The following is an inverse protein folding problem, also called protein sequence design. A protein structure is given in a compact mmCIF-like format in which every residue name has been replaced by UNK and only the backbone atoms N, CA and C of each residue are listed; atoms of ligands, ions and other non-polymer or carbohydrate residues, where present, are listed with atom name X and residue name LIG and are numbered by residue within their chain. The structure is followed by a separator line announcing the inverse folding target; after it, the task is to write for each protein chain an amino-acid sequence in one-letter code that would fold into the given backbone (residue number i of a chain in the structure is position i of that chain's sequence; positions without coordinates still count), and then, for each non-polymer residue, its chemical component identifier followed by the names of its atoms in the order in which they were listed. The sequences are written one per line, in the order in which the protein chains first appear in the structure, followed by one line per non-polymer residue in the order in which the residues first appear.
data_IF_187487840614
#
_entry.id   IF_187487840614
#
_cell.length_a   1.000
_cell.length_b   1.000
_cell.length_c   1.000
_cell.angle_alpha   90.00
_cell.angle_beta   90.00
_cell.angle_gamma   90.00
#
_symmetry.space_group_name_H-M   'P 1'
#
loop_
_entity.id
_entity.type
_entity.pdbx_description
1 polymer ?
#
# COMPACT_ATOMS: atom_id res chain seq x y z
N UNK A 1 1.69 0.42 23.47
CA UNK A 1 1.61 -0.08 21.80
C UNK A 1 0.87 -0.49 21.11
N UNK A 2 0.01 0.13 20.02
CA UNK A 2 -0.78 -1.06 19.59
C UNK A 2 0.48 -2.26 18.85
N UNK A 3 -0.62 -3.41 19.01
CA UNK A 3 0.34 -4.87 19.06
C UNK A 3 0.72 -4.43 16.88
N UNK A 4 -0.28 -4.69 16.49
CA UNK A 4 0.11 -4.06 14.93
C UNK A 4 0.47 -3.59 14.62
N UNK A 5 1.27 -1.89 15.15
CA UNK A 5 2.50 -1.15 14.98
C UNK A 5 3.48 -1.80 15.49
N UNK A 6 3.67 -2.68 16.47
CA UNK A 6 4.55 -3.62 16.52
C UNK A 6 5.44 -4.31 15.20
N UNK A 7 4.10 -5.44 15.12
CA UNK A 7 4.55 -6.11 13.93
C UNK A 7 4.62 -5.17 12.45
N UNK A 8 4.05 -4.16 11.92
CA UNK A 8 4.40 -3.76 10.95
C UNK A 8 5.76 -2.96 11.07
N UNK A 9 6.52 -2.61 12.32
CA UNK A 9 7.56 -1.85 12.05
C UNK A 9 8.81 -2.76 11.98
N UNK A 10 8.59 -4.03 13.03
CA UNK A 10 9.04 -5.35 12.70
C UNK A 10 9.50 -5.75 11.22
N UNK A 11 8.43 -5.86 10.47
CA UNK A 11 8.02 -5.90 9.34
C UNK A 11 9.11 -5.11 8.19
N UNK A 12 8.51 -4.22 8.35
CA UNK A 12 9.45 -2.73 7.85
C UNK A 12 11.15 -2.80 7.79
N UNK A 13 11.77 -3.37 9.14
CA UNK A 13 13.18 -3.65 9.05
C UNK A 13 13.55 -4.70 8.19
N UNK A 14 12.96 -5.90 8.49
CA UNK A 14 13.14 -7.07 7.98
C UNK A 14 13.08 -6.95 6.14
N UNK A 15 11.85 -6.34 5.86
CA UNK A 15 11.88 -5.62 3.89
C UNK A 15 12.87 -5.16 3.67
N UNK A 16 13.63 -3.96 4.41
CA UNK A 16 14.84 -3.36 4.41
C UNK A 16 15.99 -3.89 4.03
N UNK A 17 16.06 -5.24 5.12
CA UNK A 17 17.77 -5.36 4.84
C UNK A 17 17.21 -6.74 3.96
N UNK A 18 16.03 -7.78 3.60
CA UNK A 18 15.88 -8.44 2.85
C UNK A 18 16.31 -7.77 1.16
N UNK A 19 15.83 -6.49 1.14
CA UNK A 19 16.30 -5.71 -0.25
C UNK A 19 17.64 -5.42 -0.09
N UNK A 20 18.33 -5.23 0.74
CA UNK A 20 19.59 -4.83 0.64
C UNK A 20 20.67 -6.30 0.55
N UNK A 21 19.90 -6.98 1.17
CA UNK A 21 21.03 -8.53 0.74
C UNK A 21 20.82 -8.99 -0.51
N UNK A 22 19.34 -8.91 -1.05
CA UNK A 22 19.26 -9.03 -2.58
C UNK A 22 20.12 -8.29 -3.60
N UNK A 23 20.15 -7.04 -3.02
CA UNK A 23 21.09 -5.94 -4.17
C UNK A 23 22.89 -6.68 -3.60
N UNK A 24 23.45 -7.12 -2.56
CA UNK A 24 24.70 -7.48 -2.62
C UNK A 24 24.82 -9.32 -3.33
N UNK A 25 23.59 -10.11 -3.18
CA UNK A 25 23.81 -11.14 -3.84
C UNK A 25 24.37 -11.49 -5.21
N UNK A 26 24.04 -10.09 -5.91
CA UNK A 26 24.29 -10.23 -7.21
C UNK A 26 26.14 -9.87 -7.56
N UNK A 27 26.62 -9.57 -6.47
CA UNK A 27 27.83 -8.96 -6.48
C UNK A 27 28.86 -9.59 -5.05
N UNK A 28 28.64 -10.89 -4.96
CA UNK A 28 29.36 -11.39 -3.71
C UNK A 28 29.75 -12.55 -3.98
N UNK A 29 30.53 -13.17 -3.72
CA UNK A 29 31.28 -14.59 -4.18
C UNK A 29 31.00 -15.77 -3.95
N UNK A 30 31.10 -16.61 -4.29
CA UNK A 30 30.33 -17.84 -4.48
C UNK A 30 29.95 -18.21 -2.71
N UNK A 31 31.18 -18.24 -1.43
CA UNK A 31 31.01 -18.75 -0.59
C UNK A 31 30.25 -17.78 0.29
N UNK A 32 30.00 -16.68 0.49
CA UNK A 32 29.04 -15.85 1.31
C UNK A 32 27.84 -15.54 0.44
N UNK A 33 27.91 -15.90 -0.81
CA UNK A 33 26.51 -16.07 -1.44
C UNK A 33 25.78 -17.19 -0.93
N UNK A 34 25.63 -18.30 -0.59
CA UNK A 34 25.75 -19.36 0.45
C UNK A 34 24.83 -19.40 1.16
N UNK A 35 25.55 -18.12 2.40
CA UNK A 35 25.21 -17.68 3.03
C UNK A 35 23.82 -16.80 3.44
N UNK A 36 23.95 -16.13 2.11
CA UNK A 36 23.36 -14.80 2.41
C UNK A 36 21.66 -15.01 1.62
N UNK A 37 22.04 -16.44 0.59
CA UNK A 37 20.95 -17.07 0.38
C UNK A 37 20.53 -17.94 1.74
N UNK A 38 20.73 -18.22 2.62
CA UNK A 38 20.15 -18.59 3.96
C UNK A 38 19.42 -17.89 4.48
N UNK A 39 20.47 -17.06 4.83
CA UNK A 39 19.98 -15.54 5.96
C UNK A 39 18.50 -14.85 4.86
N UNK A 40 18.76 -14.93 3.53
CA UNK A 40 17.07 -14.28 2.72
C UNK A 40 15.96 -15.17 3.53
N UNK A 41 16.63 -15.96 3.04
CA UNK A 41 15.14 -17.41 2.87
C UNK A 41 14.88 -17.65 4.42
N UNK A 42 15.65 -17.35 5.34
CA UNK A 42 15.28 -17.29 7.05
C UNK A 42 14.54 -15.87 6.94
N UNK A 43 14.85 -14.73 6.71
CA UNK A 43 14.05 -13.72 6.95
C UNK A 43 13.00 -13.47 6.19
N UNK A 44 12.51 -14.14 4.76
CA UNK A 44 11.71 -13.81 4.01
C UNK A 44 10.19 -15.37 4.78
N UNK A 45 10.65 -16.01 5.79
CA UNK A 45 9.99 -17.04 6.50
C UNK A 45 9.09 -15.88 8.15
N UNK A 46 10.26 -15.17 8.31
CA UNK A 46 9.98 -14.41 9.63
C UNK A 46 9.31 -13.02 9.24
N UNK A 47 9.59 -12.95 8.18
CA UNK A 47 8.05 -11.76 7.63
C UNK A 47 7.07 -12.14 7.21
N UNK A 48 6.76 -13.42 6.28
CA UNK A 48 5.79 -14.15 6.60
C UNK A 48 4.90 -14.35 7.96
N UNK A 49 5.28 -14.82 8.41
CA UNK A 49 5.18 -15.22 10.24
C UNK A 49 4.09 -13.67 10.92
N UNK A 50 5.20 -12.44 10.52
CA UNK A 50 4.80 -11.41 10.51
C UNK A 50 3.59 -11.05 10.04
N UNK A 51 3.51 -11.09 8.75
CA UNK A 51 1.89 -11.05 8.00
C UNK A 51 1.31 -11.42 8.82
N UNK A 52 0.86 -12.80 9.08
CA UNK A 52 -0.04 -13.85 9.40
C UNK A 52 -0.51 -13.22 10.94
N UNK A 53 0.62 -12.93 11.80
CA UNK A 53 0.33 -12.05 13.36
C UNK A 53 -0.54 -10.93 12.96
N UNK A 54 0.34 -9.76 11.84
CA UNK A 54 -1.01 -8.96 11.99
C UNK A 54 -1.87 -9.08 11.30
N UNK A 55 -2.41 -10.18 10.46
CA UNK A 55 -3.65 -11.01 9.51
C UNK A 55 -4.85 -11.11 11.13
N UNK A 56 -3.78 -11.95 11.91
CA UNK A 56 -4.87 -12.50 13.27
C UNK A 56 -5.34 -11.50 13.88
N UNK A 57 -4.13 -10.07 14.06
CA UNK A 57 -4.35 -9.33 14.95
C UNK A 57 -5.66 -8.19 14.80
N UNK A 58 -5.92 -7.76 13.01
CA UNK A 58 -6.57 -7.34 12.49
C UNK A 58 -8.29 -7.80 12.93
N UNK A 59 -8.21 -9.18 13.01
CA UNK A 59 -9.40 -9.79 13.45
C UNK A 59 -10.45 -9.34 14.51
N UNK A 60 -9.09 -8.73 15.52
CA UNK A 60 -9.91 -8.53 16.90
C UNK A 60 -10.32 -6.88 16.94
N UNK A 61 -9.70 -5.98 15.34
CA UNK A 61 -10.21 -4.83 15.72
C UNK A 61 -11.17 -4.37 14.97
N UNK A 62 -12.12 -3.56 15.75
CA UNK A 62 -13.59 -3.22 15.24
C UNK A 62 -13.52 -2.97 13.83
N UNK A 63 -14.87 -3.46 13.04
CA UNK A 63 -15.01 -3.85 11.99
C UNK A 63 -15.29 -1.96 11.27
N UNK A 64 -15.24 -0.81 11.82
CA UNK A 64 -15.09 -0.02 11.61
C UNK A 64 -14.06 0.60 11.24
N UNK A 65 -12.53 -0.12 11.81
CA UNK A 65 -11.40 0.50 11.11
C UNK A 65 -10.40 -0.58 10.47
N UNK A 66 -11.51 -1.76 10.78
CA UNK A 66 -10.67 -3.36 10.21
C UNK A 66 -10.56 -3.17 8.15
N UNK A 67 -11.62 -2.46 7.71
CA UNK A 67 -10.70 -2.46 6.44
C UNK A 67 -9.40 -1.53 5.85
N UNK A 68 -9.20 -0.09 6.81
CA UNK A 68 -7.84 0.36 6.73
C UNK A 68 -7.02 -1.04 6.87
N UNK A 69 -6.65 -1.57 7.59
CA UNK A 69 -5.88 -2.34 7.78
C UNK A 69 -5.54 -3.46 7.62
N UNK A 70 -7.10 -3.85 6.99
CA UNK A 70 -6.91 -5.06 5.86
C UNK A 70 -6.28 -4.42 4.19
N UNK A 71 -6.83 -3.21 4.06
CA UNK A 71 -5.78 -2.94 2.79
C UNK A 71 -4.38 -2.71 3.41
N UNK A 72 -3.99 -2.45 4.16
CA UNK A 72 -2.76 -1.93 4.47
C UNK A 72 -2.12 -3.71 4.72
N UNK A 73 -2.55 -4.50 4.99
CA UNK A 73 -2.09 -5.96 5.18
C UNK A 73 -1.72 -6.51 3.45
N UNK A 74 -2.62 -6.32 2.77
CA UNK A 74 -2.65 -6.86 1.58
C UNK A 74 -1.95 -5.66 0.53
N UNK A 75 -1.48 -4.93 0.51
CA UNK A 75 -0.22 -4.00 0.26
C UNK A 75 1.23 -4.61 0.90
N UNK A 76 1.26 -4.96 2.08
CA UNK A 76 2.36 -5.33 2.67
C UNK A 76 2.48 -7.20 1.80
N UNK A 77 1.27 -7.74 1.70
CA UNK A 77 1.49 -8.94 1.57
C UNK A 77 2.07 -8.99 -0.11
N UNK A 78 1.20 -7.85 -1.38
CA UNK A 78 2.07 -7.82 -2.66
C UNK A 78 3.74 -7.27 -2.47
N UNK A 79 4.20 -6.69 -1.41
CA UNK A 79 5.64 -6.16 -1.63
C UNK A 79 5.99 -7.36 -1.37
N UNK A 80 5.88 -8.39 -0.12
CA UNK A 80 6.59 -9.87 0.41
C UNK A 80 6.23 -10.80 -1.19
N UNK A 81 5.70 -10.64 -1.51
CA UNK A 81 5.16 -11.72 -3.19
C UNK A 81 6.81 -10.86 -4.18
N UNK A 82 6.75 -9.59 -4.18
CA UNK A 82 7.93 -8.70 -4.96
C UNK A 82 9.33 -9.55 -4.74
N UNK A 83 9.44 -9.22 -3.24
CA UNK A 83 10.82 -9.67 -2.35
C UNK A 83 11.21 -11.10 -3.16
N UNK A 84 10.58 -12.22 -2.96
CA UNK A 84 10.21 -13.22 -3.34
C UNK A 84 10.97 -13.57 -4.51
N UNK A 85 9.97 -12.69 -5.62
CA UNK A 85 10.30 -13.34 -6.94
C UNK A 85 12.07 -12.03 -7.29
N UNK A 86 11.90 -11.38 -6.27
CA UNK A 86 13.42 -10.58 -6.76
C UNK A 86 14.78 -11.41 -6.19
N UNK A 87 14.50 -11.74 -5.05
CA UNK A 87 15.35 -12.74 -4.28
C UNK A 87 15.03 -14.19 -6.05
N UNK A 88 14.28 -14.87 -6.03
CA UNK A 88 14.37 -15.85 -6.85
C UNK A 88 15.40 -15.34 -8.40
N UNK A 89 15.13 -14.62 -8.71
CA UNK A 89 15.59 -13.93 -9.95
C UNK A 89 17.47 -13.86 -9.78
N UNK A 90 17.18 -13.65 -8.23
CA UNK A 90 18.85 -12.90 -7.76
C UNK A 90 19.85 -14.26 -7.75
N UNK A 91 18.95 -14.83 -7.15
CA UNK A 91 19.66 -16.46 -6.91
C UNK A 91 19.81 -16.83 -8.18
N UNK A 92 19.13 -17.23 -9.85
CA UNK A 92 19.19 -17.34 -10.78
C UNK A 92 20.37 -16.78 -11.16
N UNK A 93 20.36 -15.49 -10.85
CA UNK A 93 21.48 -15.24 -11.90
C UNK A 93 22.92 -14.95 -10.90
N UNK A 94 23.86 -16.22 -11.39
CA UNK A 94 25.07 -16.53 -11.43
C UNK A 94 25.83 -15.50 -11.55
N UNK A 95 26.83 -14.74 -10.72
CA UNK A 95 28.18 -13.69 -11.24
C UNK A 95 28.80 -14.04 -12.34
N UNK A 96 28.18 -13.36 -13.62
CA UNK A 96 29.04 -13.81 -15.05
C UNK A 96 30.40 -13.55 -14.83
N UNK A 97 31.09 -14.93 -14.41
CA UNK A 97 32.54 -15.10 -13.23
C UNK A 97 33.33 -16.15 -14.32
N UNK A 98 32.40 -16.92 -15.21
CA UNK A 98 33.45 -18.24 -15.65
C UNK A 98 32.64 -18.81 -16.94
N UNK A 99 32.07 -17.90 -17.86
CA UNK A 99 31.78 -17.80 -19.19
C UNK A 99 32.35 -17.70 -19.93
N UNK A 100 33.08 -16.97 -19.95
CA UNK A 100 34.78 -16.20 -21.06
C UNK A 100 34.97 -17.06 -21.17
N UNK A 101 35.83 -17.82 -22.52
CA UNK A 101 36.69 -17.67 -23.35
C UNK A 101 37.82 -18.99 -22.63
N UNK A 102 37.80 -20.46 -23.11
CA UNK A 102 38.75 -21.62 -22.96
C UNK A 102 38.14 -22.05 -24.45
N UNK A 103 38.70 -21.20 -25.13
CA UNK A 103 38.99 -22.03 -26.42
C UNK A 103 40.67 -21.71 -26.82
N UNK A 104 41.25 -22.44 -26.70
CA UNK A 104 42.40 -22.53 -27.06
C UNK A 104 43.51 -23.74 -27.14
N UNK A 105 44.01 -24.43 -27.73
CA UNK A 105 44.49 -25.35 -28.11
C UNK A 105 45.38 -26.61 -27.16
N UNK A 106 45.31 -27.54 -27.41
CA UNK A 106 45.63 -28.73 -26.90
C UNK A 106 45.22 -29.94 -28.20
N UNK A 107 46.68 -30.54 -28.76
CA UNK A 107 46.24 -31.66 -29.87
C UNK A 107 46.45 -32.93 -29.03
N UNK A 108 45.71 -33.67 -29.96
CA UNK A 108 46.15 -35.49 -30.18
C UNK A 108 45.69 -35.99 -28.83
N UNK A 109 45.39 -37.54 -29.31
CA UNK A 109 44.90 -38.36 -28.38
C UNK A 109 43.24 -38.51 -27.86
N UNK A 110 42.37 -38.81 -28.34
CA UNK A 110 41.87 -39.98 -27.67
C UNK A 110 40.38 -40.23 -28.05
N UNK A 111 40.38 -41.17 -29.11
CA UNK A 111 38.77 -41.37 -29.60
C UNK A 111 38.15 -42.06 -28.94
N UNK A 112 38.74 -42.66 -27.74
CA UNK A 112 37.22 -43.79 -26.92
C UNK A 112 36.74 -42.67 -26.11
N UNK A 113 37.47 -41.88 -25.46
CA UNK A 113 36.95 -40.59 -24.84
C UNK A 113 35.64 -39.77 -24.79
N UNK A 114 35.52 -39.62 -26.17
CA UNK A 114 34.91 -38.33 -27.40
C UNK A 114 32.98 -38.89 -26.78
N UNK A 115 32.84 -39.92 -26.81
CA UNK A 115 31.75 -40.89 -26.94
C UNK A 115 30.80 -40.76 -25.19
N UNK A 116 31.63 -40.84 -24.44
CA UNK A 116 31.66 -40.85 -23.04
C UNK A 116 31.21 -39.24 -22.49
N UNK A 117 32.51 -38.71 -22.99
CA UNK A 117 32.07 -36.61 -23.04
C UNK A 117 30.93 -36.24 -23.58
N UNK A 118 30.45 -36.88 -25.20
CA UNK A 118 29.41 -36.17 -25.34
C UNK A 118 28.21 -37.08 -24.55
N UNK A 119 28.02 -38.08 -23.93
CA UNK A 119 26.79 -38.87 -23.46
C UNK A 119 26.93 -37.92 -21.84
N UNK A 120 28.03 -37.63 -21.10
CA UNK A 120 27.80 -36.67 -19.98
C UNK A 120 27.32 -35.15 -20.41
N UNK A 121 27.70 -34.69 -21.30
CA UNK A 121 27.20 -33.55 -21.74
C UNK A 121 25.88 -33.36 -22.01
N UNK A 122 25.32 -34.56 -22.78
CA UNK A 122 23.73 -34.82 -23.27
C UNK A 122 22.99 -35.18 -21.67
N UNK A 123 23.47 -35.89 -20.77
CA UNK A 123 23.18 -35.95 -19.38
C UNK A 123 23.10 -35.11 -18.63
N UNK A 124 24.10 -34.43 -18.19
CA UNK A 124 24.17 -32.83 -17.79
C UNK A 124 23.41 -31.67 -18.15
N UNK A 125 23.28 -31.95 -19.55
CA UNK A 125 22.19 -31.13 -20.03
C UNK A 125 21.05 -31.64 -19.92
N UNK A 126 20.39 -32.40 -20.46
CA UNK A 126 18.90 -33.41 -19.36
C UNK A 126 18.73 -32.93 -18.07
N UNK A 127 19.33 -32.74 -17.08
CA UNK A 127 19.49 -32.67 -15.60
C UNK A 127 19.48 -31.02 -15.47
N UNK A 128 20.38 -30.15 -16.47
CA UNK A 128 20.09 -28.61 -16.45
C UNK A 128 18.57 -28.38 -16.84
N UNK A 129 18.23 -29.25 -17.82
CA UNK A 129 16.58 -28.87 -18.34
C UNK A 129 15.37 -29.17 -17.46
N UNK A 130 15.81 -30.65 -16.81
CA UNK A 130 14.83 -30.65 -15.87
C UNK A 130 14.66 -30.17 -14.76
N UNK A 131 15.44 -29.00 -13.92
CA UNK A 131 15.99 -28.34 -13.15
C UNK A 131 15.48 -27.31 -13.37
N UNK A 132 15.26 -26.42 -14.57
CA UNK A 132 15.26 -25.62 -15.16
C UNK A 132 13.25 -25.95 -15.78
N UNK A 133 13.35 -26.65 -16.08
CA UNK A 133 11.64 -26.89 -16.30
C UNK A 133 10.66 -27.21 -14.83
N UNK A 134 11.62 -27.75 -13.79
CA UNK A 134 10.87 -27.62 -12.86
C UNK A 134 10.85 -26.23 -11.84
N UNK A 135 12.09 -25.42 -12.06
CA UNK A 135 11.92 -23.97 -11.72
C UNK A 135 10.92 -23.17 -12.41
N UNK A 136 10.71 -23.38 -13.58
CA UNK A 136 9.93 -22.57 -14.35
C UNK A 136 8.11 -22.72 -13.83
N UNK A 137 8.26 -24.17 -13.31
CA UNK A 137 6.54 -24.76 -13.21
C UNK A 137 6.30 -23.94 -11.63
N UNK A 138 7.42 -24.13 -11.04
CA UNK A 138 7.49 -23.11 -9.44
C UNK A 138 7.02 -21.81 -9.47
N UNK A 139 7.66 -21.20 -10.88
CA UNK A 139 8.03 -19.64 -10.65
C UNK A 139 6.21 -19.11 -11.60
N UNK A 140 5.87 -20.09 -12.60
CA UNK A 140 4.48 -20.00 -12.73
C UNK A 140 3.19 -19.89 -11.93
N UNK A 141 3.55 -20.75 -10.73
CA UNK A 141 2.63 -20.73 -9.74
C UNK A 141 2.89 -19.72 -9.14
N UNK A 142 3.72 -19.26 -8.58
CA UNK A 142 3.99 -17.90 -7.88
C UNK A 142 3.70 -16.84 -8.70
N UNK A 143 3.50 -16.67 -9.92
CA UNK A 143 3.45 -15.36 -10.83
C UNK A 143 1.77 -15.85 -10.69
N UNK A 144 0.94 -17.04 -10.47
CA UNK A 144 -0.73 -16.53 -10.63
C UNK A 144 -0.84 -16.42 -9.28
N UNK A 145 -0.37 -16.79 -7.98
CA UNK A 145 -1.01 -16.64 -6.93
C UNK A 145 -0.22 -15.11 -6.17
N UNK A 146 0.52 -14.57 -7.61
CA UNK A 146 0.47 -12.65 -7.56
C UNK A 146 -0.15 -12.07 -8.48
N UNK A 147 -0.81 -12.58 -9.49
CA UNK A 147 -1.82 -11.73 -10.48
C UNK A 147 -3.38 -11.83 -9.71
N UNK A 148 -3.53 -13.30 -8.85
CA UNK A 148 -4.94 -13.44 -7.91
C UNK A 148 -4.89 -11.92 -6.70
N UNK A 149 -3.33 -11.91 -6.39
CA UNK A 149 -3.41 -11.01 -5.02
C UNK A 149 -3.68 -9.48 -5.84
N UNK A 150 -2.74 -8.72 -7.33
CA UNK A 150 -2.95 -7.64 -7.53
C UNK A 150 -4.30 -7.89 -8.01
N UNK A 151 -4.87 -8.74 -8.26
CA UNK A 151 -6.43 -8.60 -8.44
C UNK A 151 -7.06 -8.01 -7.40
N UNK A 152 -7.31 -8.34 -6.27
CA UNK A 152 -7.74 -8.23 -5.20
C UNK A 152 -7.52 -6.84 -4.51
N UNK A 153 -6.46 -6.66 -4.55
CA UNK A 153 -5.90 -5.19 -4.66
C UNK A 153 -6.46 -4.23 -5.50
N UNK A 154 -6.41 -4.36 -6.78
CA UNK A 154 -7.00 -3.53 -7.79
C UNK A 154 -8.51 -3.16 -7.40
N UNK A 155 -9.60 -4.83 -7.15
CA UNK A 155 -10.69 -4.69 -6.32
C UNK A 155 -10.84 -3.65 -5.55
N UNK A 156 -9.83 -3.41 -3.67
CA UNK A 156 -9.81 -2.96 -3.08
C UNK A 156 -9.58 -1.44 -3.14
N UNK A 157 -8.71 -1.03 -4.08
CA UNK A 157 -8.43 0.15 -4.58
C UNK A 157 -9.85 0.50 -5.94
N UNK A 158 -10.76 -0.21 -6.01
CA UNK A 158 -12.05 0.38 -6.51
C UNK A 158 -12.96 0.76 -5.93
N UNK A 159 -13.25 -0.11 -4.74
CA UNK A 159 -14.29 -0.03 -4.04
C UNK A 159 -13.86 1.19 -2.87
N UNK A 160 -12.57 1.42 -2.51
CA UNK A 160 -12.09 2.88 -1.97
C UNK A 160 -12.37 3.80 -3.11
N UNK A 161 -12.09 3.89 -4.30
CA UNK A 161 -12.60 5.07 -5.03
C UNK A 161 -13.99 5.33 -5.59
N UNK A 162 -14.66 4.19 -5.17
CA UNK A 162 -16.08 4.34 -5.07
C UNK A 162 -16.32 4.92 -3.33
N UNK A 163 -16.08 4.71 -2.26
CA UNK A 163 -16.02 5.57 -1.24
C UNK A 163 -15.97 6.46 -1.60
N UNK A 164 -14.55 7.44 -2.09
CA UNK A 164 -14.85 8.25 -2.20
C UNK A 164 -15.35 9.60 -2.64
N UNK A 165 -15.73 8.63 -3.78
CA UNK A 165 -16.79 9.63 -5.02
C UNK A 165 -18.13 9.76 -4.50
N UNK A 166 -18.28 8.76 -3.44
CA UNK A 166 -19.81 8.91 -2.95
C UNK A 166 -19.65 9.78 -1.51
N UNK A 167 -18.64 10.13 -0.68
CA UNK A 167 -18.18 10.77 0.08
C UNK A 167 -18.42 12.81 -0.22
N UNK A 168 -17.69 12.52 -1.72
CA UNK A 168 -17.56 13.86 -2.69
C UNK A 168 -18.89 14.10 -3.06
N UNK A 169 -20.04 13.17 -3.39
CA UNK A 169 -21.50 13.42 -3.79
C UNK A 169 -22.08 14.05 -2.46
N UNK A 170 -21.78 13.21 -1.66
CA UNK A 170 -22.58 13.69 -0.32
C UNK A 170 -22.12 15.33 0.36
N UNK A 171 -20.93 15.75 0.52
CA UNK A 171 -20.10 16.48 0.77
C UNK A 171 -20.85 17.83 -0.25
N UNK A 172 -20.94 17.59 -1.93
CA UNK A 172 -21.47 18.31 -2.61
C UNK A 172 -23.07 18.84 -2.43
N UNK A 173 -23.82 17.99 -1.81
CA UNK A 173 -25.17 18.09 -1.67
C UNK A 173 -25.21 18.79 -0.15
N UNK A 174 -24.45 18.58 0.55
CA UNK A 174 -24.24 19.20 2.04
C UNK A 174 -24.34 20.62 1.52
N UNK A 175 -23.37 20.68 0.42
CA UNK A 175 -22.96 22.68 0.42
C UNK A 175 -24.07 23.35 -0.17
N UNK A 176 -24.65 22.29 -0.80
CA UNK A 176 -26.05 22.92 -1.74
C UNK A 176 -27.38 22.94 -1.13
N UNK A 177 -27.14 22.26 0.46
CA UNK A 177 -27.84 22.23 1.30
C UNK A 177 -27.64 23.28 2.20
N UNK A 178 -26.34 23.62 2.56
CA UNK A 178 -26.07 24.75 3.11
C UNK A 178 -25.77 25.90 2.94
N UNK A 179 -25.81 26.20 1.50
CA UNK A 179 -26.30 27.40 0.50
C UNK A 179 -27.80 27.48 0.96
N UNK A 180 -28.42 27.28 0.66
CA UNK A 180 -29.86 27.26 0.97
C UNK A 180 -30.38 27.77 2.35
N UNK A 181 -29.58 27.31 3.25
CA UNK A 181 -30.05 26.98 5.03
C UNK A 181 -29.42 28.27 5.01
N UNK A 182 -28.36 28.42 4.82
CA UNK A 182 -27.47 30.09 4.61
C UNK A 182 -28.58 31.27 4.32
N UNK A 183 -29.03 30.84 2.97
CA UNK A 183 -30.41 31.98 2.37
C UNK A 183 -31.72 32.01 3.02
N UNK A 184 -31.94 30.94 3.52
CA UNK A 184 -33.08 30.68 4.66
C UNK A 184 -33.11 31.75 5.97
N UNK A 185 -31.86 31.69 6.85
CA UNK A 185 -31.26 32.10 7.60
C UNK A 185 -31.07 33.77 7.33
N UNK A 186 -30.24 33.97 6.82
CA UNK A 186 -30.31 35.60 6.15
C UNK A 186 -31.77 36.12 5.94
N UNK A 187 -32.63 35.49 5.27
CA UNK A 187 -33.75 36.00 4.99
C UNK A 187 -34.97 36.00 6.63
N UNK A 188 -34.63 35.15 7.54
CA UNK A 188 -35.41 35.33 8.62
C UNK A 188 -34.70 36.41 9.32
N UNK A 189 -33.33 36.54 9.60
CA UNK A 189 -32.31 37.86 10.15
C UNK A 189 -32.84 39.47 9.75
N UNK A 190 -32.92 38.74 8.50
CA UNK A 190 -33.36 40.27 8.10
C UNK A 190 -34.78 40.52 8.56
N UNK A 191 -35.77 39.91 8.68
CA UNK A 191 -37.25 40.11 9.23
C UNK A 191 -36.79 40.13 10.34
N UNK A 192 -36.40 39.74 11.41
CA UNK A 192 -35.44 39.84 12.59
C UNK A 192 -35.69 40.87 13.35
N UNK A 193 -34.89 41.76 12.12
CA UNK A 193 -34.01 42.78 12.28
C UNK A 193 -35.41 43.80 12.33
N UNK A 194 -35.69 43.86 10.62
CA UNK A 194 -37.21 44.99 10.94
C UNK A 194 -37.87 44.81 11.98
N UNK A 195 -38.37 43.98 12.37
CA UNK A 195 -39.49 43.76 13.37
C UNK A 195 -38.59 44.28 14.66
N UNK A 196 -37.66 44.17 15.13
CA UNK A 196 -36.97 45.09 16.27
C UNK A 196 -36.89 46.48 15.71
N UNK A 197 -36.35 47.18 14.60
CA UNK A 197 -36.18 48.77 14.14
C UNK A 197 -37.71 49.59 14.22
N UNK A 198 -38.55 48.77 13.43
CA UNK A 198 -40.07 48.80 13.95
C UNK A 198 -40.87 49.23 15.46
N UNK A 199 -40.41 48.62 16.21
CA UNK A 199 -40.73 48.44 17.36
C UNK A 199 -39.72 49.54 18.48
N UNK A 200 -38.78 49.71 17.91
CA UNK A 200 -37.53 50.64 18.75
C UNK A 200 -38.22 52.46 18.12
N UNK A 201 -38.70 52.36 16.93
CA UNK A 201 -38.95 53.34 16.49
C UNK A 201 -40.18 54.27 16.73
N UNK A 202 -41.15 52.98 17.04
CA UNK A 202 -42.74 53.20 17.82
C UNK A 202 -42.47 53.60 19.41
N UNK A 203 -41.30 53.27 20.27
CA UNK A 203 -41.42 53.39 21.24
C UNK A 203 -40.77 55.01 21.64
N UNK A 204 -39.75 55.21 20.42
CA UNK A 204 -39.37 56.49 20.49
C UNK A 204 -40.17 57.79 20.03
N UNK A 205 -41.04 57.03 18.92
CA UNK A 205 -42.08 58.39 18.76
C UNK A 205 -43.47 58.46 20.18
N UNK A 206 -43.49 57.46 20.64
CA UNK A 206 -44.38 57.51 21.93
C UNK A 206 -43.61 58.49 22.86
N UNK A 207 -42.26 58.41 23.16
CA UNK A 207 -41.43 59.08 24.33
C UNK A 207 -40.82 60.95 23.83
N UNK A 208 -41.16 61.03 22.56
CA UNK A 208 -41.30 61.81 22.27
C UNK A 208 -42.61 62.98 22.47
N UNK A 209 -43.73 62.59 21.71
CA UNK A 209 -44.84 62.88 22.09
C UNK A 209 -45.09 63.32 23.85
N UNK A 210 -44.96 62.75 24.82
CA UNK A 210 -44.85 62.11 25.96
C UNK A 210 -43.25 63.40 26.76
N UNK A 211 -43.04 63.93 25.95
CA UNK A 211 -41.96 64.86 26.25
C UNK A 211 -42.21 66.30 25.85
N UNK A 212 -42.35 66.17 24.63
CA UNK A 212 -43.41 67.10 24.31
C UNK A 212 -44.54 67.57 24.80
N UNK A 213 -45.57 66.82 25.40
CA UNK A 213 -46.90 67.07 25.79
C UNK A 213 -46.19 67.77 27.66
N UNK A 214 -45.03 67.21 28.10
CA UNK A 214 -44.82 67.99 29.47
C UNK A 214 -44.72 69.01 28.84
N UNK A 215 -43.54 69.19 28.07
CA UNK A 215 -42.95 70.40 27.73
C UNK A 215 -43.79 71.82 28.04
N UNK A 216 -44.69 71.09 26.92
CA UNK A 216 -45.82 72.13 26.77
C UNK A 216 -46.81 72.66 27.94
N UNK A 217 -47.15 71.40 28.70
CA UNK A 217 -47.70 72.29 29.84
C UNK A 217 -47.27 72.79 31.07
N UNK A 218 -45.64 72.56 31.01
CA UNK A 218 -44.55 73.03 32.03
C UNK A 218 -44.25 74.89 31.57
N UNK A 219 -44.63 74.85 30.36
CA UNK A 219 -44.17 75.92 29.48
C UNK A 219 -45.77 77.18 29.36
N UNK A 220 -46.76 76.24 29.71
CA UNK A 220 -48.04 77.30 29.60
C UNK A 220 -48.48 77.28 31.29
#
# INVERSE_FOLDING_TARGET
MDLIQDYEQQYAVLTAEITAQIGRLGVSPAGERTKLISDIDRQLEESQELLEQIGLEIRDVPAANRSGYTSRLNCYQAEWKRLQQEFTNAKATRPKGTAGYSAAESDEFDEIGIQEDQKRRLLDNSERLERTGNHLKDSYRVVLETEQIGTQVLQDLSDQRETIQRARGRLRETDAELGRSSRLLNSMMMRALRDKIVLISVAVALFLVLFLSIYFSVSD
#
